data_IF_594797925521
#
_entry.id   IF_594797925521
#
_cell.length_a   1.000
_cell.length_b   1.000
_cell.length_c   1.000
_cell.angle_alpha   90.00
_cell.angle_beta   90.00
_cell.angle_gamma   90.00
#
_symmetry.space_group_name_H-M   'P 1'
#
loop_
_entity.id
_entity.type
_entity.pdbx_description
1 polymer ?
#
# COMPACT_ATOMS: atom_id res chain seq x y z
N UNK A 1 -5.80 7.57 23.71
CA UNK A 1 -5.11 6.67 23.81
C UNK A 1 -4.51 5.93 22.42
N UNK A 2 -3.22 5.67 22.29
CA UNK A 2 -2.85 5.30 21.17
C UNK A 2 -2.08 3.49 21.27
N UNK A 3 -2.84 2.62 20.42
CA UNK A 3 -2.38 1.33 20.74
C UNK A 3 -1.32 0.86 19.44
N UNK A 4 -0.53 0.19 20.05
CA UNK A 4 0.82 0.09 18.91
C UNK A 4 0.25 -1.22 17.99
N UNK A 5 0.01 -1.49 17.31
CA UNK A 5 0.09 -2.15 16.30
C UNK A 5 0.93 -2.85 15.23
N UNK A 6 1.93 -1.13 15.02
CA UNK A 6 2.93 -1.34 14.48
C UNK A 6 4.08 -1.40 15.42
N UNK A 7 5.00 -2.17 14.55
CA UNK A 7 6.70 -2.34 15.07
C UNK A 7 7.75 -0.85 15.12
N UNK A 8 7.57 -0.82 16.55
CA UNK A 8 8.64 0.63 16.81
C UNK A 8 9.98 0.75 16.38
N UNK A 9 10.06 -0.06 15.99
CA UNK A 9 11.71 -0.68 15.11
C UNK A 9 11.45 -0.12 13.75
N UNK A 10 10.52 -0.09 12.91
CA UNK A 10 9.99 -0.08 11.43
C UNK A 10 9.76 1.49 11.16
N UNK A 11 11.16 2.34 10.48
CA UNK A 11 10.92 3.57 10.74
C UNK A 11 10.61 4.19 11.97
N UNK A 12 11.20 3.83 12.93
CA UNK A 12 11.38 4.65 14.09
C UNK A 12 9.58 4.68 14.68
N UNK A 13 8.40 3.45 14.43
CA UNK A 13 7.56 3.72 14.74
C UNK A 13 6.51 4.88 13.78
N UNK A 14 7.01 4.99 12.48
CA UNK A 14 6.59 6.46 11.72
C UNK A 14 6.47 7.27 13.00
N UNK A 15 7.69 7.54 13.77
CA UNK A 15 7.19 8.89 14.35
C UNK A 15 6.76 8.86 15.31
N UNK A 16 5.75 8.24 15.30
CA UNK A 16 4.29 7.97 16.61
C UNK A 16 5.00 7.95 17.87
N UNK A 17 6.39 7.29 18.18
CA UNK A 17 7.28 7.19 19.77
C UNK A 17 6.83 8.51 20.44
N UNK A 18 7.67 9.86 19.47
CA UNK A 18 7.28 11.00 19.73
C UNK A 18 5.96 11.74 19.82
N UNK A 19 5.58 11.35 18.74
CA UNK A 19 4.22 12.26 18.70
C UNK A 19 3.54 11.89 19.64
N UNK A 20 3.08 10.75 20.06
CA UNK A 20 2.64 10.38 21.19
C UNK A 20 2.51 10.90 22.53
N UNK A 21 4.36 10.87 22.78
CA UNK A 21 4.70 11.47 23.86
C UNK A 21 4.57 12.92 24.05
N UNK A 22 5.09 14.08 22.90
CA UNK A 22 4.33 15.14 22.80
C UNK A 22 3.26 15.58 22.92
N UNK A 23 2.24 14.97 22.69
CA UNK A 23 0.58 14.85 22.95
C UNK A 23 0.38 14.90 24.34
N UNK A 24 1.25 14.14 25.22
CA UNK A 24 0.39 14.15 26.27
C UNK A 24 -0.37 12.58 26.20
N UNK A 25 -0.21 11.81 25.39
CA UNK A 25 -1.09 10.57 25.50
C UNK A 25 -0.23 9.17 25.75
N UNK A 26 -1.52 8.59 26.07
CA UNK A 26 -0.82 7.28 26.45
C UNK A 26 -0.44 6.06 25.25
N UNK A 27 0.71 5.57 25.44
CA UNK A 27 0.98 4.17 25.06
C UNK A 27 0.80 3.32 25.01
N UNK A 28 -0.52 2.98 24.71
CA UNK A 28 -1.09 1.20 25.06
C UNK A 28 0.03 0.11 23.60
N UNK A 29 0.86 -0.74 24.59
CA UNK A 29 1.94 -1.76 23.90
C UNK A 29 1.16 -2.86 23.69
N UNK A 30 1.24 -3.87 22.94
CA UNK A 30 1.11 -5.30 22.41
C UNK A 30 2.39 -6.19 22.39
N UNK A 31 2.14 -7.16 22.93
CA UNK A 31 3.44 -7.90 22.91
C UNK A 31 3.22 -8.98 21.67
N UNK A 32 2.03 -8.79 20.70
CA UNK A 32 1.65 -9.35 19.87
C UNK A 32 0.83 -9.06 19.29
N UNK A 33 0.52 -9.23 18.05
CA UNK A 33 -0.91 -8.51 17.24
C UNK A 33 -1.58 -9.61 17.00
N UNK A 34 -2.51 -9.75 17.84
CA UNK A 34 -3.68 -10.52 17.81
C UNK A 34 -5.14 -9.89 17.87
N UNK A 35 -5.64 -10.60 16.62
CA UNK A 35 -7.55 -9.52 16.28
C UNK A 35 -7.89 -9.86 17.51
N UNK A 36 -7.97 -10.66 18.32
CA UNK A 36 -9.14 -10.78 19.70
C UNK A 36 -8.86 -9.84 20.43
N UNK A 37 -7.04 -9.58 20.74
CA UNK A 37 -6.73 -8.76 21.59
C UNK A 37 -6.61 -7.43 21.50
N UNK A 38 -6.62 -7.15 20.21
CA UNK A 38 -7.10 -5.83 19.60
C UNK A 38 -8.53 -5.51 19.82
N UNK A 39 -9.18 -5.99 19.36
CA UNK A 39 -10.92 -5.84 19.36
C UNK A 39 -11.23 -5.47 20.92
N UNK A 40 -10.78 -6.38 21.66
CA UNK A 40 -10.81 -6.34 23.50
C UNK A 40 -10.18 -4.65 23.47
N UNK A 41 -9.12 -4.42 23.35
CA UNK A 41 -8.55 -2.87 23.95
C UNK A 41 -9.09 -2.04 23.13
N UNK A 42 -9.45 -2.07 21.71
CA UNK A 42 -10.38 -0.84 20.99
C UNK A 42 -12.09 -0.67 22.07
N UNK A 43 -12.38 -2.05 22.69
CA UNK A 43 -13.48 -1.90 23.63
C UNK A 43 -13.81 -1.30 24.92
N UNK A 44 -12.48 -1.71 25.63
CA UNK A 44 -11.95 -1.57 26.69
C UNK A 44 -11.03 -0.51 27.26
N UNK A 45 -10.50 0.08 26.22
CA UNK A 45 -9.22 1.10 27.07
C UNK A 45 -9.58 2.64 26.34
N UNK A 46 -10.97 2.52 25.44
CA UNK A 46 -10.46 3.96 25.12
C UNK A 46 -9.25 4.30 23.96
N UNK A 47 -8.70 3.68 23.06
CA UNK A 47 -8.25 3.56 22.24
C UNK A 47 -8.52 4.40 20.94
N UNK A 48 -7.95 5.37 20.75
CA UNK A 48 -8.42 6.35 20.27
C UNK A 48 -8.16 6.65 18.50
N UNK A 49 -6.41 6.31 18.55
CA UNK A 49 -5.86 6.40 17.25
C UNK A 49 -4.59 4.59 17.35
N UNK A 50 -4.13 4.25 16.11
CA UNK A 50 -3.54 3.21 15.77
C UNK A 50 -2.68 3.24 14.29
N UNK A 51 -1.77 3.07 14.45
CA UNK A 51 -1.13 2.82 12.65
C UNK A 51 -1.07 1.36 12.58
N UNK A 52 -1.04 0.53 11.45
CA UNK A 52 -0.93 -0.71 10.81
C UNK A 52 -0.99 -0.98 9.70
N UNK A 53 -0.38 -1.76 9.30
CA UNK A 53 -0.13 -2.05 7.84
C UNK A 53 -1.46 -3.05 7.20
N UNK A 54 -1.69 -2.85 5.91
CA UNK A 54 -3.13 -2.76 5.31
C UNK A 54 -3.16 -4.77 5.34
N UNK A 55 -2.35 -5.74 5.70
CA UNK A 55 -2.50 -7.00 6.39
C UNK A 55 -3.12 -6.92 7.49
N UNK A 56 -2.58 -6.38 8.70
CA UNK A 56 -3.32 -6.17 10.21
C UNK A 56 -4.50 -5.30 9.87
N UNK A 57 -4.67 -4.42 8.90
CA UNK A 57 -6.54 -4.26 9.10
C UNK A 57 -7.25 -5.17 8.44
N UNK A 58 -6.70 -5.97 7.19
CA UNK A 58 -7.46 -7.11 6.68
C UNK A 58 -7.65 -8.22 7.86
N UNK A 59 -6.83 -8.70 8.51
CA UNK A 59 -6.98 -9.36 9.67
C UNK A 59 -8.07 -8.63 11.07
N UNK A 60 -7.86 -7.64 11.63
CA UNK A 60 -9.03 -6.84 12.11
C UNK A 60 -10.33 -6.78 11.81
N UNK A 61 -10.55 -6.31 10.60
CA UNK A 61 -11.69 -6.29 9.96
C UNK A 61 -12.33 -7.70 9.55
N UNK A 62 -11.92 -8.74 9.39
CA UNK A 62 -11.97 -9.87 9.06
C UNK A 62 -12.46 -11.26 10.27
N UNK A 63 -12.01 -10.42 11.65
CA UNK A 63 -11.69 -11.05 13.18
C UNK A 63 -13.59 -11.41 13.40
N UNK A 64 -14.16 -12.14 14.06
CA UNK A 64 -15.20 -13.01 15.05
C UNK A 64 -15.62 -11.29 15.48
N UNK A 65 -14.30 -10.82 16.53
CA UNK A 65 -14.66 -9.76 17.48
C UNK A 65 -15.26 -8.63 16.40
N UNK A 66 -14.83 -8.85 14.88
CA UNK A 66 -15.50 -7.11 14.35
C UNK A 66 -17.30 -7.67 14.02
N UNK A 67 -17.81 -8.64 14.11
CA UNK A 67 -19.26 -9.27 14.01
C UNK A 67 -20.23 -8.62 15.01
N UNK A 68 -19.49 -7.86 15.99
CA UNK A 68 -20.26 -7.03 17.35
C UNK A 68 -20.36 -5.69 16.76
N UNK A 69 -19.89 -5.63 15.90
CA UNK A 69 -20.26 -4.33 15.24
C UNK A 69 -19.02 -3.44 15.63
N UNK A 70 -19.20 -1.55 14.95
CA UNK A 70 -18.52 -1.13 14.97
C UNK A 70 -17.98 -0.06 16.60
N UNK A 71 -16.72 0.35 16.65
CA UNK A 71 -16.29 0.94 18.17
C UNK A 71 -16.92 2.06 18.23
N UNK A 72 -16.67 2.45 19.33
CA UNK A 72 -17.53 3.74 19.92
C UNK A 72 -16.15 4.40 21.29
N UNK A 73 -15.55 5.39 20.72
CA UNK A 73 -15.93 6.32 20.08
C UNK A 73 -15.15 5.89 18.67
N UNK A 74 -14.83 6.48 17.65
CA UNK A 74 -14.49 6.73 16.28
C UNK A 74 -12.75 6.62 16.50
N UNK A 75 -12.18 5.86 15.34
CA UNK A 75 -10.44 5.67 16.11
C UNK A 75 -10.37 6.05 14.47
N UNK A 76 -9.41 6.84 14.61
CA UNK A 76 -8.53 6.69 13.60
C UNK A 76 -7.09 6.42 13.31
N UNK A 77 -6.53 5.90 12.32
CA UNK A 77 -6.11 4.63 12.17
C UNK A 77 -4.90 5.57 10.65
N UNK A 78 -4.06 4.87 10.31
CA UNK A 78 -2.81 5.63 10.02
C UNK A 78 -2.39 3.97 9.08
N UNK A 79 -2.26 3.68 7.77
CA UNK A 79 -1.68 2.84 7.32
C UNK A 79 -0.67 3.40 6.24
N UNK A 80 -0.06 2.40 5.77
CA UNK A 80 0.99 2.33 4.91
C UNK A 80 1.76 0.89 5.00
N UNK A 81 2.96 1.16 4.14
CA UNK A 81 3.93 0.40 3.70
C UNK A 81 3.18 -0.84 2.39
N UNK A 82 2.21 -0.31 2.16
CA UNK A 82 1.35 -1.27 0.71
C UNK A 82 0.04 -0.37 0.55
N UNK A 83 -0.14 0.11 -0.58
CA UNK A 83 -1.39 0.53 -0.85
C UNK A 83 -2.89 -0.36 0.01
N UNK A 84 -4.14 -0.06 0.83
CA UNK A 84 -4.82 -0.33 0.80
C UNK A 84 -5.72 -0.72 -0.36
N UNK A 85 -6.74 -1.65 -0.17
CA UNK A 85 -7.55 -1.60 -1.10
C UNK A 85 -9.03 -0.74 -0.54
N UNK A 86 -9.52 -0.23 -2.00
CA UNK A 86 -10.81 -0.09 -1.63
C UNK A 86 -12.28 -0.53 -0.70
N UNK A 87 -12.15 -1.79 -1.14
CA UNK A 87 -12.73 -3.12 0.13
C UNK A 87 -12.58 -2.97 1.34
N UNK A 88 -11.19 -2.78 1.75
CA UNK A 88 -10.80 -2.71 3.12
C UNK A 88 -10.78 -1.75 3.87
N UNK A 89 -10.60 -0.63 2.70
CA UNK A 89 -11.25 1.07 3.55
C UNK A 89 -12.80 0.99 3.74
N UNK A 90 -13.27 0.49 2.93
CA UNK A 90 -15.14 0.62 3.16
C UNK A 90 -15.17 -0.48 4.56
N UNK A 91 -14.51 -1.12 4.71
CA UNK A 91 -15.06 -2.42 5.63
C UNK A 91 -13.99 -1.59 6.91
N UNK A 92 -13.39 -1.01 7.23
CA UNK A 92 -13.30 -0.02 8.39
C UNK A 92 -13.85 1.11 8.49
N UNK A 93 -14.26 1.87 7.32
CA UNK A 93 -15.06 2.93 8.18
C UNK A 93 -16.44 2.19 7.90
N UNK A 94 -17.33 1.21 7.72
CA UNK A 94 -18.41 0.32 8.65
C UNK A 94 -17.95 0.16 9.62
N UNK A 95 -16.37 -0.10 10.28
CA UNK A 95 -16.50 -0.72 11.76
C UNK A 95 -16.08 0.55 12.69
N UNK A 96 -16.62 1.58 12.14
CA UNK A 96 -16.03 3.38 12.82
C UNK A 96 -14.35 3.87 12.86
N UNK A 97 -13.52 3.06 12.08
CA UNK A 97 -12.11 3.43 11.99
C UNK A 97 -12.49 4.09 10.82
N UNK A 98 -11.30 5.22 11.04
CA UNK A 98 -11.07 5.72 9.76
C UNK A 98 -9.80 6.20 9.36
N UNK A 99 -9.50 5.96 8.19
CA UNK A 99 -8.06 5.22 7.62
C UNK A 99 -7.81 6.38 6.95
N UNK A 100 -6.63 7.05 7.26
CA UNK A 100 -5.36 7.03 6.93
C UNK A 100 -4.74 6.80 6.07
N UNK A 101 -4.67 7.03 4.43
CA UNK A 101 -3.33 6.43 3.84
C UNK A 101 -2.04 7.17 3.92
N UNK A 102 -0.71 6.69 3.68
CA UNK A 102 0.62 7.15 4.33
C UNK A 102 1.49 6.46 3.05
N UNK A 103 2.12 7.29 2.90
CA UNK A 103 3.29 6.75 2.14
C UNK A 103 4.60 7.33 2.13
N UNK A 104 5.54 6.38 2.30
CA UNK A 104 7.14 6.66 2.49
C UNK A 104 8.03 4.88 2.62
N UNK A 105 9.34 5.31 2.83
CA UNK A 105 9.93 4.41 2.63
C UNK A 105 10.65 4.59 3.70
N UNK A 106 11.68 3.02 4.36
CA UNK A 106 12.79 3.43 4.87
C UNK A 106 13.72 4.73 4.67
N UNK A 107 14.09 4.99 3.52
CA UNK A 107 14.59 5.89 3.12
C UNK A 107 14.59 7.32 2.58
N UNK A 108 13.15 7.59 3.11
CA UNK A 108 12.44 8.55 3.58
C UNK A 108 12.00 9.12 4.80
N UNK A 109 12.24 8.36 6.18
CA UNK A 109 12.86 7.85 7.28
C UNK A 109 10.67 8.24 7.81
N UNK A 110 10.27 7.35 7.07
CA UNK A 110 8.79 6.68 7.16
C UNK A 110 8.13 7.80 6.35
N UNK A 111 6.77 8.07 6.81
CA UNK A 111 5.89 9.04 5.07
C UNK A 111 6.12 9.86 5.16
N UNK A 112 6.13 10.16 3.62
CA UNK A 112 6.35 11.69 3.01
C UNK A 112 5.27 12.42 2.42
N UNK A 113 4.08 11.15 2.30
CA UNK A 113 2.92 11.55 1.72
C UNK A 113 1.31 11.24 2.56
N UNK A 114 0.78 12.36 2.46
CA UNK A 114 -0.60 11.74 3.37
C UNK A 114 -1.14 11.67 2.52
N UNK A 115 -2.44 10.78 2.60
CA UNK A 115 -3.37 11.39 1.97
C UNK A 115 -4.61 12.09 2.92
N UNK A 116 -4.02 13.27 2.72
CA UNK A 116 -5.31 14.18 3.29
C UNK A 116 -6.97 14.69 2.36
N UNK A 117 -7.64 14.22 3.64
CA UNK A 117 -9.19 14.17 3.42
C UNK A 117 -9.16 15.51 3.09
N UNK A 118 -10.40 15.69 1.96
CA UNK A 118 -11.11 16.95 1.54
C UNK A 118 -12.63 16.73 2.37
N UNK A 119 -13.04 17.79 3.12
CA UNK A 119 -14.35 17.67 3.48
C UNK A 119 -15.70 17.75 2.21
N UNK A 120 -15.52 18.31 1.23
CA UNK A 120 -16.07 18.37 -0.15
C UNK A 120 -16.47 16.51 -0.91
N UNK A 121 -15.42 15.40 -0.30
CA UNK A 121 -15.29 14.45 -0.58
C UNK A 121 -16.26 13.63 0.15
N UNK A 122 -16.83 14.02 1.42
CA UNK A 122 -17.93 13.45 2.43
C UNK A 122 -19.29 13.13 2.03
N UNK A 123 -19.85 14.09 0.99
CA UNK A 123 -21.14 14.03 0.01
C UNK A 123 -20.87 12.93 -1.15
N UNK A 124 -19.65 12.44 -1.30
CA UNK A 124 -19.35 10.88 -2.41
C UNK A 124 -19.83 9.79 -2.36
N UNK A 125 -20.04 9.37 -3.36
CA UNK A 125 -21.23 7.71 -2.88
C UNK A 125 -19.41 6.85 -2.40
N UNK A 126 -19.83 5.59 -1.29
CA UNK A 126 -18.84 4.98 -0.51
C UNK A 126 -17.41 4.84 -1.62
N UNK A 127 -18.15 4.23 -2.55
CA UNK A 127 -17.26 3.29 -3.67
C UNK A 127 -16.19 4.56 -4.03
N UNK A 128 -16.62 5.70 -4.39
CA UNK A 128 -15.65 7.04 -4.77
C UNK A 128 -15.24 7.17 -3.39
N UNK A 129 -15.30 7.36 -2.18
CA UNK A 129 -14.51 7.78 -1.07
C UNK A 129 -13.49 6.90 -0.81
N UNK A 130 -13.63 5.93 -1.07
CA UNK A 130 -12.86 4.53 -0.89
C UNK A 130 -11.72 4.19 -1.90
N UNK A 131 -12.18 5.26 -3.26
CA UNK A 131 -11.00 5.35 -4.18
C UNK A 131 -10.04 6.23 -3.93
N UNK A 132 -10.68 7.38 -3.65
CA UNK A 132 -10.08 8.93 -3.20
C UNK A 132 -8.99 8.16 -1.92
N UNK A 133 -9.57 7.57 -0.96
CA UNK A 133 -8.91 7.03 0.19
C UNK A 133 -7.11 6.35 -0.43
N UNK A 134 -7.43 5.18 -1.43
CA UNK A 134 -7.02 4.27 -1.43
C UNK A 134 -5.47 5.15 -2.43
N UNK A 135 -5.91 6.17 -2.51
CA UNK A 135 -4.41 7.04 -3.41
C UNK A 135 -3.05 7.57 -1.85
N UNK A 136 -1.95 7.61 -2.38
CA UNK A 136 -0.96 8.13 -1.27
C UNK A 136 -1.19 9.48 -1.36
N UNK A 137 -1.74 10.19 -1.84
CA UNK A 137 -1.85 11.77 -1.23
C UNK A 137 -1.09 12.71 -2.08
N UNK A 138 -0.62 13.37 -0.83
CA UNK A 138 0.05 14.80 -1.05
C UNK A 138 1.36 14.47 -0.03
N UNK A 139 2.34 15.54 -0.75
CA UNK A 139 3.31 15.58 0.86
C UNK A 139 2.99 16.63 1.91
N UNK A 140 3.42 15.83 2.87
CA UNK A 140 3.26 15.98 4.08
C UNK A 140 4.13 17.82 4.54
N UNK A 141 3.68 18.23 5.79
CA UNK A 141 3.99 19.15 6.06
C UNK A 141 5.84 19.72 6.53
N UNK A 142 6.22 18.63 6.43
CA UNK A 142 7.62 18.56 7.04
C UNK A 142 8.47 17.95 5.74
N UNK A 143 7.93 17.35 4.72
CA UNK A 143 8.51 16.70 3.51
C UNK A 143 8.72 18.51 2.56
N UNK A 144 9.83 18.05 1.17
CA UNK A 144 9.56 18.42 0.62
C UNK A 144 8.51 18.22 -0.54
N UNK A 145 8.08 18.59 -1.82
CA UNK A 145 7.35 18.63 -2.93
C UNK A 145 8.12 17.01 -3.10
N UNK A 146 7.00 16.09 -3.63
CA UNK A 146 7.41 14.95 -4.45
C UNK A 146 7.57 15.37 -5.38
N UNK A 147 8.60 14.65 -6.35
CA UNK A 147 7.72 14.69 -7.94
C UNK A 147 7.48 13.51 -8.74
N UNK A 148 6.84 13.28 -9.69
CA UNK A 148 6.88 11.94 -10.52
C UNK A 148 7.55 12.50 -12.02
N UNK A 149 8.54 11.76 -12.45
CA UNK A 149 9.77 12.13 -13.44
C UNK A 149 9.67 10.81 -14.48
N UNK A 150 9.03 11.25 -15.62
CA UNK A 150 9.73 10.24 -16.97
C UNK A 150 10.98 10.09 -17.02
N UNK A 151 11.36 9.30 -17.91
CA UNK A 151 12.62 8.65 -18.11
C UNK A 151 13.77 9.67 -18.31
N UNK A 152 13.12 10.79 -18.87
CA UNK A 152 14.40 12.19 -19.35
C UNK A 152 14.58 12.86 -18.32
N UNK A 153 13.62 12.56 -16.83
CA UNK A 153 14.02 13.09 -15.63
C UNK A 153 12.79 14.09 -15.40
N UNK A 154 12.14 14.57 -16.27
CA UNK A 154 10.75 15.83 -16.68
C UNK A 154 9.74 15.02 -15.66
N UNK A 155 8.79 16.51 -15.14
CA UNK A 155 8.22 16.30 -14.74
C UNK A 155 6.38 15.62 -15.42
N UNK A 156 6.20 14.65 -15.09
CA UNK A 156 4.76 13.69 -16.12
C UNK A 156 3.74 14.65 -15.70
N UNK A 157 2.69 14.92 -16.53
CA UNK A 157 1.80 16.37 -16.32
C UNK A 157 0.62 15.39 -15.43
N UNK A 158 0.09 16.22 -15.12
CA UNK A 158 -1.10 15.94 -14.12
C UNK A 158 -2.83 15.53 -14.87
N UNK A 159 -2.24 14.19 -15.29
CA UNK A 159 -3.81 14.00 -16.23
C UNK A 159 -3.86 12.61 -15.23
N UNK A 160 -2.96 12.21 -14.54
CA UNK A 160 -4.06 10.67 -13.87
C UNK A 160 -3.51 9.63 -14.55
N UNK A 161 -2.69 9.78 -15.42
CA UNK A 161 -2.85 9.10 -16.75
C UNK A 161 -1.38 8.48 -16.95
N UNK A 162 -0.34 9.26 -17.20
CA UNK A 162 0.81 9.28 -17.31
C UNK A 162 1.86 8.75 -16.25
N UNK A 163 2.40 7.71 -16.70
CA UNK A 163 3.00 7.15 -15.30
C UNK A 163 4.58 7.79 -15.90
N UNK A 164 5.07 7.90 -14.29
CA UNK A 164 6.56 8.31 -13.79
C UNK A 164 7.37 7.37 -12.90
N UNK A 165 8.71 7.65 -12.51
CA UNK A 165 8.87 7.30 -11.10
C UNK A 165 9.06 8.43 -10.01
N UNK A 166 8.62 8.20 -8.46
CA UNK A 166 8.25 9.21 -7.39
C UNK A 166 9.99 9.53 -7.34
N UNK A 167 10.03 10.51 -7.44
CA UNK A 167 11.56 10.76 -6.82
C UNK A 167 10.99 12.08 -5.64
N UNK A 168 12.10 11.83 -4.44
CA UNK A 168 12.06 12.91 -3.17
C UNK A 168 13.44 12.85 -2.87
N UNK A 169 13.14 14.60 -2.14
CA UNK A 169 14.67 15.18 -1.54
C UNK A 169 13.50 15.95 0.03
N UNK A 170 14.93 16.16 0.60
CA UNK A 170 14.42 16.69 1.47
C UNK A 170 15.16 16.54 3.01
N UNK A 171 15.02 16.65 3.86
CA UNK A 171 15.57 16.36 5.19
C UNK A 171 14.89 15.15 5.71
N UNK A 172 14.23 14.46 5.64
CA UNK A 172 13.61 13.14 5.52
C UNK A 172 14.11 12.36 4.70
N UNK A 173 14.99 12.61 3.56
CA UNK A 173 15.72 11.34 2.65
C UNK A 173 16.90 11.34 3.16
N UNK A 174 16.82 9.85 3.46
CA UNK A 174 18.73 9.51 3.32
C UNK A 174 19.64 9.99 2.89
N UNK A 175 21.25 10.03 3.57
CA UNK A 175 22.19 10.70 3.00
C UNK A 175 22.65 9.35 2.02
N UNK A 176 22.57 8.41 2.18
CA UNK A 176 22.55 7.08 1.58
C UNK A 176 22.98 6.18 1.69
N UNK A 177 23.41 4.88 1.63
CA UNK A 177 22.79 3.20 1.99
C UNK A 177 24.35 3.25 2.07
N UNK A 178 24.50 2.61 3.59
CA UNK A 178 26.17 2.49 4.22
C UNK A 178 26.76 1.96 3.81
N UNK A 179 27.68 2.45 3.52
CA UNK A 179 29.17 2.00 2.97
C UNK A 179 28.92 1.09 1.22
N UNK A 180 28.01 1.72 0.70
CA UNK A 180 27.56 1.46 -0.58
C UNK A 180 27.37 2.78 -1.56
N UNK A 181 28.35 3.11 -1.92
CA UNK A 181 28.09 4.32 -2.93
C UNK A 181 27.57 3.59 -3.89
N UNK A 182 27.68 2.73 -5.10
CA UNK A 182 27.43 2.55 -6.04
C UNK A 182 25.96 2.15 -5.37
N UNK A 183 24.95 1.29 -4.98
CA UNK A 183 23.97 1.86 -4.61
C UNK A 183 23.07 3.59 -4.52
N UNK A 184 24.09 3.92 -3.59
CA UNK A 184 23.44 5.14 -3.16
C UNK A 184 23.46 6.12 -4.74
N UNK A 185 24.66 6.08 -5.49
CA UNK A 185 24.60 6.64 -7.30
C UNK A 185 23.46 6.44 -7.75
N UNK A 186 23.11 4.74 -7.96
CA UNK A 186 22.26 4.53 -8.46
C UNK A 186 20.93 4.76 -8.45
N UNK A 187 20.47 5.25 -6.67
CA UNK A 187 19.35 5.35 -6.29
C UNK A 187 19.24 7.35 -6.22
N UNK A 188 20.11 7.93 -6.97
CA UNK A 188 20.21 9.14 -6.56
C UNK A 188 20.11 9.84 -8.40
N UNK A 189 19.14 10.48 -8.79
CA UNK A 189 18.87 11.13 -10.09
C UNK A 189 19.68 12.60 -9.56
N UNK A 190 20.37 12.94 -10.61
CA UNK A 190 21.26 13.95 -10.03
C UNK A 190 20.34 15.59 -10.01
N UNK A 191 20.58 15.98 -8.82
CA UNK A 191 20.18 17.78 -9.29
C UNK A 191 20.43 18.23 -10.12
N UNK A 192 19.43 19.36 -10.63
CA UNK A 192 19.88 20.61 -11.68
C UNK A 192 21.37 21.49 -11.23
N UNK A 193 22.16 21.65 -11.78
CA UNK A 193 23.99 21.94 -12.13
C UNK A 193 24.28 21.28 -11.06
N UNK A 194 24.17 20.67 -10.67
CA UNK A 194 25.31 19.88 -9.77
C UNK A 194 24.67 19.91 -8.20
N UNK A 195 23.55 20.67 -7.65
CA UNK A 195 22.74 21.12 -6.81
C UNK A 195 22.31 19.43 -6.21
N UNK A 196 21.90 19.14 -4.71
CA UNK A 196 21.54 17.85 -4.44
C UNK A 196 20.53 17.30 -5.10
N UNK A 197 20.82 15.96 -5.31
CA UNK A 197 20.22 14.92 -6.13
C UNK A 197 18.78 14.41 -5.45
N UNK A 198 17.88 13.83 -6.22
CA UNK A 198 16.36 13.65 -5.81
C UNK A 198 16.81 12.08 -5.74
N UNK A 199 16.37 11.71 -4.49
CA UNK A 199 16.15 10.21 -4.33
C UNK A 199 15.28 9.35 -5.26
N UNK A 200 15.46 8.22 -5.40
CA UNK A 200 14.57 7.36 -6.79
C UNK A 200 14.15 6.45 -5.79
N UNK A 201 12.90 6.79 -5.88
CA UNK A 201 11.78 5.80 -4.93
C UNK A 201 11.84 3.91 -5.30
N UNK A 202 12.25 4.01 -6.79
CA UNK A 202 11.24 2.86 -7.59
C UNK A 202 10.47 2.31 -7.55
N UNK A 203 8.95 3.29 -6.85
CA UNK A 203 7.28 3.32 -6.92
C UNK A 203 7.14 4.27 -8.04
N UNK A 204 6.30 3.74 -9.35
CA UNK A 204 5.80 4.38 -10.76
C UNK A 204 4.13 5.05 -10.07
N UNK A 205 4.33 5.58 -10.28
CA UNK A 205 2.75 6.76 -9.76
C UNK A 205 2.44 7.54 -11.34
N UNK A 206 1.39 7.81 -10.97
CA UNK A 206 0.78 9.06 -12.02
C UNK A 206 0.52 10.23 -10.78
N UNK A 207 0.17 11.34 -11.54
CA UNK A 207 -0.32 12.65 -10.47
C UNK A 207 -1.48 13.07 -11.25
N UNK A 208 -2.64 12.46 -10.03
CA UNK A 208 -3.77 13.61 -10.75
C UNK A 208 -4.01 14.89 -11.21
N UNK A 209 -5.44 15.30 -11.16
CA UNK A 209 -5.39 16.83 -11.85
C UNK A 209 -5.35 18.00 -10.11
N UNK A 210 -5.77 16.94 -9.34
CA UNK A 210 -5.82 17.64 -8.09
C UNK A 210 -4.35 17.53 -7.52
N UNK A 211 -3.58 17.32 -8.13
CA UNK A 211 -2.47 17.28 -7.05
C UNK A 211 -1.94 16.18 -6.69
N UNK A 212 -2.91 15.31 -6.14
CA UNK A 212 -2.89 13.71 -5.78
C UNK A 212 -1.87 12.45 -6.36
N UNK A 213 -1.19 11.95 -5.47
CA UNK A 213 -0.29 10.85 -6.19
C UNK A 213 -0.83 9.60 -5.85
N UNK A 214 -1.21 8.79 -7.13
CA UNK A 214 -1.45 7.44 -6.70
C UNK A 214 -0.36 6.54 -7.61
N UNK A 215 0.15 5.77 -6.37
CA UNK A 215 1.16 4.32 -6.92
C UNK A 215 0.24 3.60 -7.71
N UNK A 216 1.12 2.88 -9.59
CA UNK A 216 0.57 2.60 -10.10
C UNK A 216 1.44 0.79 -9.88
N UNK A 217 2.66 0.78 -9.45
CA UNK A 217 2.85 -0.62 -9.33
C UNK A 217 4.71 0.19 -8.80
N UNK A 218 5.68 -1.30 -8.61
CA UNK A 218 7.05 -0.99 -8.55
C UNK A 218 7.44 -0.84 -9.76
N UNK A 219 8.81 -0.35 -10.17
CA UNK A 219 9.86 -0.44 -11.45
C UNK A 219 10.07 -1.94 -11.51
N UNK A 220 10.17 -3.02 -10.64
CA UNK A 220 10.78 -4.49 -10.35
C UNK A 220 9.45 -5.11 -10.77
N UNK A 221 8.27 -4.53 -10.26
CA UNK A 221 7.06 -5.71 -10.17
C UNK A 221 5.98 -5.32 -11.47
N UNK A 222 6.37 -4.84 -12.02
CA UNK A 222 5.50 -4.00 -13.26
C UNK A 222 6.18 -5.37 -14.17
N UNK A 223 4.97 -6.28 -14.68
CA UNK A 223 5.13 -7.31 -15.99
C UNK A 223 5.02 -6.80 -17.14
N UNK A 224 5.97 -7.13 -17.89
CA UNK A 224 6.18 -7.03 -19.17
C UNK A 224 5.43 -8.14 -20.51
N UNK A 225 4.08 -8.22 -20.71
CA UNK A 225 3.37 -8.86 -21.60
C UNK A 225 3.31 -8.77 -22.81
N UNK A 226 3.89 -9.34 -23.96
CA UNK A 226 3.73 -8.90 -25.26
C UNK A 226 4.17 -7.22 -25.57
N UNK A 227 4.92 -7.05 -24.61
CA UNK A 227 5.39 -5.53 -25.07
C UNK A 227 4.58 -4.30 -24.32
N UNK A 228 3.38 -4.77 -23.76
CA UNK A 228 2.45 -4.31 -22.90
C UNK A 228 2.69 -4.38 -21.07
N UNK A 229 2.59 -3.17 -20.71
CA UNK A 229 2.78 -3.02 -19.71
C UNK A 229 1.72 -3.73 -18.21
N UNK A 230 1.63 -4.34 -17.45
CA UNK A 230 0.56 -4.81 -16.74
C UNK A 230 1.68 -4.40 -15.40
N UNK A 231 0.32 -3.58 -14.56
CA UNK A 231 0.52 -3.28 -13.26
C UNK A 231 0.15 -4.41 -12.59
N UNK A 232 0.93 -5.06 -11.64
CA UNK A 232 0.44 -6.19 -10.52
C UNK A 232 -0.66 -5.45 -9.64
N UNK A 233 -0.23 -4.43 -8.83
CA UNK A 233 -1.36 -4.10 -7.93
C UNK A 233 -2.66 -3.63 -8.68
N UNK A 234 -2.64 -3.16 -9.85
CA UNK A 234 -4.23 -2.89 -10.56
C UNK A 234 -4.63 -4.58 -10.92
N UNK A 235 -4.11 -5.35 -10.82
CA UNK A 235 -4.50 -7.07 -10.80
C UNK A 235 -5.33 -7.23 -9.76
N UNK A 236 -4.44 -6.92 -8.82
CA UNK A 236 -4.58 -7.36 -7.34
C UNK A 236 -6.00 -6.86 -6.88
N UNK A 237 -5.78 -5.57 -7.27
CA UNK A 237 -6.94 -4.64 -6.81
C UNK A 237 -8.23 -4.99 -7.01
N UNK A 238 -8.55 -5.99 -8.93
CA UNK A 238 -9.21 -6.66 -9.66
C UNK A 238 -9.78 -7.90 -8.67
N UNK A 239 -9.06 -8.41 -8.27
CA UNK A 239 -8.44 -9.62 -7.25
C UNK A 239 -9.39 -9.77 -6.09
N UNK A 240 -9.15 -8.81 -5.50
CA UNK A 240 -9.36 -8.09 -4.01
C UNK A 240 -10.81 -7.91 -3.73
N UNK A 241 -11.24 -7.31 -4.87
CA UNK A 241 -12.96 -6.92 -4.82
C UNK A 241 -13.47 -8.07 -5.32
N UNK A 242 -13.38 -9.59 -5.25
CA UNK A 242 -14.11 -10.97 -5.61
C UNK A 242 -14.42 -11.62 -4.06
N UNK A 243 -15.40 -11.27 -4.06
CA UNK A 243 -15.86 -11.78 -2.43
C UNK A 243 -15.33 -12.73 -1.78
N UNK A 244 -14.96 -14.27 -2.81
CA UNK A 244 -13.91 -15.03 -1.63
C UNK A 244 -12.68 -14.49 -1.66
N UNK A 245 -12.30 -13.75 -2.51
CA UNK A 245 -10.71 -13.84 -1.85
C UNK A 245 -10.49 -12.79 -0.77
N UNK A 246 -9.70 -13.16 0.16
CA UNK A 246 -9.38 -12.53 1.27
C UNK A 246 -8.17 -11.76 0.85
N UNK A 247 -7.42 -11.59 0.06
CA UNK A 247 -6.04 -11.46 -0.16
C UNK A 247 -5.16 -11.83 -1.67
N UNK A 248 -5.04 -11.11 -2.64
CA UNK A 248 -3.90 -11.66 -3.42
C UNK A 248 -2.65 -10.77 -3.53
N UNK A 249 -1.82 -11.73 -4.54
CA UNK A 249 -0.36 -10.70 -4.85
C UNK A 249 -0.42 -11.67 -6.52
N UNK A 250 0.39 -10.41 -6.97
CA UNK A 250 0.34 -10.68 -8.88
C UNK A 250 2.02 -11.01 -9.08
N UNK A 251 2.41 -11.67 -9.39
CA UNK A 251 3.69 -11.84 -10.53
C UNK A 251 3.90 -11.87 -11.96
N UNK A 252 5.58 -11.79 -12.17
CA UNK A 252 5.47 -12.15 -13.57
C UNK A 252 5.73 -13.96 -13.38
N UNK A 253 5.85 -14.37 -14.45
CA UNK A 253 6.30 -15.54 -14.37
C UNK A 253 6.78 -15.67 -16.09
N UNK A 254 7.82 -16.08 -16.25
CA UNK A 254 8.61 -16.11 -17.59
C UNK A 254 7.66 -17.45 -18.68
N UNK A 255 7.24 -16.63 -20.09
CA UNK A 255 6.63 -17.05 -20.99
C UNK A 255 7.07 -17.18 -22.53
N UNK A 256 7.30 -18.14 -23.07
CA UNK A 256 7.99 -18.36 -24.41
C UNK A 256 7.82 -17.22 -25.46
N UNK A 257 5.79 -16.94 -25.64
CA UNK A 257 5.53 -16.10 -26.15
C UNK A 257 5.23 -14.87 -26.27
N UNK A 258 5.32 -14.51 -25.05
CA UNK A 258 5.02 -12.94 -24.39
C UNK A 258 6.08 -12.62 -23.41
N UNK A 259 6.96 -13.16 -23.27
CA UNK A 259 8.12 -12.96 -22.36
C UNK A 259 8.03 -13.12 -21.03
N UNK A 260 6.89 -12.38 -20.42
CA UNK A 260 5.93 -12.69 -19.39
C UNK A 260 4.59 -12.20 -18.99
N UNK A 261 4.20 -13.28 -18.03
CA UNK A 261 2.69 -13.28 -18.03
C UNK A 261 2.61 -13.19 -16.43
N UNK A 262 0.89 -12.55 -15.95
CA UNK A 262 0.53 -12.21 -14.57
C UNK A 262 0.11 -13.56 -14.34
N UNK A 263 0.88 -13.94 -13.14
CA UNK A 263 0.17 -15.45 -12.15
C UNK A 263 0.05 -14.91 -10.57
N UNK A 264 -1.07 -15.01 -10.55
CA UNK A 264 -2.29 -14.93 -9.33
C UNK A 264 -1.63 -15.52 -8.13
N UNK A 265 -1.87 -15.24 -7.02
CA UNK A 265 -1.29 -15.95 -5.79
C UNK A 265 -2.40 -15.84 -5.00
N UNK A 266 -3.60 -16.58 -4.63
CA UNK A 266 -4.92 -15.74 -3.38
C UNK A 266 -5.06 -16.64 -2.63
N UNK A 267 -4.87 -15.84 -1.12
CA UNK A 267 -5.69 -16.42 -0.56
C UNK A 267 -7.28 -16.39 -0.55
N UNK A 268 -7.77 -17.43 0.02
CA UNK A 268 -9.59 -16.97 -0.20
C UNK A 268 -9.97 -17.10 1.43
N UNK A 269 -11.38 -16.30 1.41
CA UNK A 269 -11.81 -16.37 2.85
C UNK A 269 -12.09 -17.55 3.11
N UNK A 270 -12.06 -18.14 4.83
CA UNK A 270 -12.75 -19.11 5.28
C UNK A 270 -13.72 -19.44 4.84
N UNK A 271 -14.12 -21.00 4.43
CA UNK A 271 -15.21 -21.49 4.06
C UNK A 271 -15.27 -20.95 2.23
N UNK A 272 -14.95 -20.26 1.64
CA UNK A 272 -15.13 -19.73 0.25
C UNK A 272 -14.03 -20.68 -0.47
N UNK A 273 -15.25 -21.01 -1.70
CA UNK A 273 -14.73 -21.93 -2.95
C UNK A 273 -15.05 -20.81 -4.09
N UNK A 274 -13.74 -20.85 -4.97
CA UNK A 274 -14.05 -20.00 -6.28
C UNK A 274 -12.88 -21.57 -7.67
N UNK A 275 -13.59 -21.13 -8.76
CA UNK A 275 -13.06 -21.96 -9.73
C UNK A 275 -11.65 -20.94 -10.73
N UNK A 276 -10.98 -21.06 -10.98
CA UNK A 276 -9.83 -20.40 -12.09
C UNK A 276 -10.28 -19.93 -13.13
N UNK A 277 -11.60 -20.12 -13.54
CA UNK A 277 -12.45 -19.71 -14.59
C UNK A 277 -13.07 -18.39 -14.21
N UNK A 278 -13.58 -18.95 -13.03
CA UNK A 278 -14.66 -17.35 -12.30
C UNK A 278 -13.41 -16.09 -12.35
N UNK A 279 -13.02 -16.56 -11.23
CA UNK A 279 -11.87 -15.52 -11.16
C UNK A 279 -11.11 -14.89 -12.30
N UNK A 280 -10.69 -15.81 -13.29
CA UNK A 280 -10.28 -15.02 -14.68
C UNK A 280 -11.34 -14.17 -15.58
N UNK A 281 -12.25 -14.88 -15.23
CA UNK A 281 -14.19 -14.47 -15.79
C UNK A 281 -14.42 -13.20 -15.53
N UNK A 282 -14.39 -12.76 -13.50
CA UNK A 282 -14.03 -11.59 -12.73
C UNK A 282 -13.03 -10.78 -12.83
N UNK A 283 -11.88 -10.97 -13.27
CA UNK A 283 -10.80 -10.08 -13.25
C UNK A 283 -11.11 -9.39 -14.87
N UNK A 284 -11.58 -10.17 -15.94
CA UNK A 284 -12.06 -10.07 -17.52
C UNK A 284 -12.78 -8.74 -17.96
N UNK A 285 -14.19 -9.01 -16.56
CA UNK A 285 -15.08 -8.04 -16.58
C UNK A 285 -14.61 -6.31 -16.09
N UNK A 286 -13.43 -6.47 -15.66
CA UNK A 286 -12.94 -5.17 -14.86
C UNK A 286 -11.85 -4.21 -16.00
N UNK A 287 -10.98 -5.66 -16.17
CA UNK A 287 -9.71 -5.37 -16.67
C UNK A 287 -9.58 -5.81 -18.52
N UNK A 288 -8.95 -5.48 -19.33
CA UNK A 288 -8.27 -5.56 -20.50
C UNK A 288 -7.85 -7.19 -20.29
N UNK A 289 -8.59 -7.65 -21.28
CA UNK A 289 -7.55 -9.69 -21.69
C UNK A 289 -6.45 -10.13 -21.11
N UNK A 290 -5.09 -8.79 -21.68
CA UNK A 290 -3.92 -9.30 -21.86
C UNK A 290 -3.56 -9.10 -20.67
N UNK A 291 -4.41 -8.77 -19.40
CA UNK A 291 -4.22 -8.37 -17.72
C UNK A 291 -4.48 -9.24 -16.98
N UNK A 292 -5.21 -10.36 -17.48
CA UNK A 292 -5.67 -11.44 -16.54
C UNK A 292 -4.99 -12.90 -16.42
N UNK A 293 -4.62 -13.14 -15.08
CA UNK A 293 -3.96 -13.74 -14.87
C UNK A 293 -4.00 -15.04 -15.26
N UNK A 294 -2.65 -15.62 -15.83
CA UNK A 294 -2.71 -17.16 -16.86
C UNK A 294 -2.76 -18.23 -15.67
N UNK A 295 -2.66 -17.98 -14.74
CA UNK A 295 -2.05 -19.07 -13.13
C UNK A 295 -2.91 -18.47 -12.26
N UNK A 296 -3.59 -19.35 -11.77
CA UNK A 296 -3.57 -19.10 -10.05
C UNK A 296 -3.00 -20.14 -9.07
N UNK A 297 -2.51 -19.61 -8.01
CA UNK A 297 -1.93 -20.49 -7.05
C UNK A 297 -2.34 -19.82 -5.78
N UNK A 298 -3.15 -20.92 -5.10
CA UNK A 298 -4.13 -21.22 -3.71
C UNK A 298 -3.08 -21.42 -2.55
N UNK A 299 -3.05 -20.36 -1.52
CA UNK A 299 -2.80 -20.36 -0.36
C UNK A 299 -2.14 -19.27 0.48
N UNK A 300 -1.65 -19.37 1.30
CA UNK A 300 -1.52 -18.53 2.49
C UNK A 300 -0.13 -17.50 1.82
N UNK A 301 0.14 -16.19 1.59
CA UNK A 301 1.17 -14.89 1.06
C UNK A 301 2.25 -14.99 2.33
N UNK A 302 3.52 -15.26 1.48
CA UNK A 302 4.54 -14.88 2.79
C UNK A 302 4.71 -13.51 3.00
N UNK A 303 4.96 -13.15 4.14
CA UNK A 303 4.83 -11.86 4.47
C UNK A 303 6.57 -11.49 5.75
N UNK A 304 6.81 -10.28 5.67
CA UNK A 304 7.43 -9.59 6.29
C UNK A 304 6.89 -9.99 7.76
N UNK A 305 8.05 -9.68 8.62
CA UNK A 305 7.38 -9.35 10.29
C UNK A 305 6.45 -7.60 10.52
N UNK A 306 6.22 -7.12 9.47
CA UNK A 306 5.51 -5.96 9.31
C UNK A 306 4.49 -6.22 8.30
N UNK A 307 4.11 -7.42 7.76
CA UNK A 307 2.67 -7.36 7.28
C UNK A 307 3.01 -7.38 5.51
N UNK A 308 4.07 -6.86 5.10
CA UNK A 308 4.03 -6.58 3.61
C UNK A 308 4.65 -8.09 2.90
N UNK A 309 3.55 -8.41 1.92
CA UNK A 309 3.68 -9.38 0.68
C UNK A 309 5.25 -9.04 0.56
N UNK A 310 6.14 -11.15 0.42
CA UNK A 310 7.28 -10.85 -0.29
C UNK A 310 7.43 -11.80 -1.26
N UNK A 311 6.82 -10.44 -2.58
CA UNK A 311 6.59 -11.23 -4.01
C UNK A 311 7.87 -11.81 -4.42
N UNK A 312 8.82 -11.74 -3.89
CA UNK A 312 10.28 -12.21 -4.44
C UNK A 312 10.24 -13.59 -4.30
N UNK A 313 9.55 -14.42 -3.03
CA UNK A 313 9.76 -15.41 -2.66
C UNK A 313 8.45 -16.26 -3.64
N UNK A 314 7.50 -15.20 -3.98
CA UNK A 314 6.12 -16.07 -5.07
C UNK A 314 7.04 -16.12 -6.58
N UNK A 315 7.23 -15.20 -6.79
CA UNK A 315 8.63 -15.69 -8.05
C UNK A 315 9.27 -16.84 -7.90
N UNK A 316 10.00 -17.21 -6.70
CA UNK A 316 10.82 -18.13 -6.76
C UNK A 316 10.30 -19.69 -6.82
N UNK A 317 8.70 -19.43 -6.47
CA UNK A 317 8.08 -20.09 -6.29
C UNK A 317 7.38 -20.81 -7.63
N UNK A 318 7.35 -20.03 -8.31
CA UNK A 318 6.60 -19.89 -9.64
C UNK A 318 7.70 -20.43 -10.54
N UNK A 319 8.67 -19.97 -10.31
CA UNK A 319 10.09 -20.88 -11.55
C UNK A 319 10.48 -22.13 -11.03
N UNK A 320 10.08 -22.96 -10.17
CA UNK A 320 9.69 -24.47 -9.51
C UNK A 320 8.72 -25.04 -9.95
#
# INVERSE_FOLDING_TARGET
QYLWTLPMFHCDGWCFPWAVSAGGATHVCLPRVEPARIWQLLRTEGITHFSAAPTVLTMIANAEEAEAGPVSPRVSVQTGGAPPTPTLLARMSALNMDVTHLYGLTETYGPVAVNQWHPEWDDLPDERQAELKARQGVPNVVAQPLRVVGEDGADVPRDGETIGEIVARGNDVMLGYYQDEEATAKATLPGPDGGPGWFRTGDLAVVHPDGYLEIRDRSKDIIISGGENISSVEVERALDAHPAVLESAVVAEPHEKWGEVPVAHVTLRAGSEVSDEELAAFVRSRLAGFKVPKRFVYGDLPKTSTGKVQKNLLRERSYG
#
